data_IF_877566606980
#
_entry.id   IF_877566606980
#
_cell.length_a   1.000
_cell.length_b   1.000
_cell.length_c   1.000
_cell.angle_alpha   90.00
_cell.angle_beta   90.00
_cell.angle_gamma   90.00
#
_symmetry.space_group_name_H-M   'P 1'
#
loop_
_entity.id
_entity.type
_entity.pdbx_description
1 polymer ?
#
# COMPACT_ATOMS: atom_id res chain seq x y z
N UNK A 1 -8.63 128.40 -101.44
CA UNK A 1 -8.50 126.93 -101.70
C UNK A 1 -7.03 126.93 -100.59
N UNK A 2 -6.59 127.49 -100.67
CA UNK A 2 -5.35 127.53 -99.62
C UNK A 2 -5.69 127.13 -97.99
N UNK A 3 -6.54 128.10 -97.50
CA UNK A 3 -6.83 128.11 -96.18
C UNK A 3 -8.07 126.65 -95.96
N UNK A 4 -8.98 126.10 -96.88
CA UNK A 4 -9.72 124.88 -96.46
C UNK A 4 -8.64 123.76 -96.93
N UNK A 5 -8.01 123.85 -97.74
CA UNK A 5 -6.85 122.40 -97.37
C UNK A 5 -6.16 122.64 -96.47
N UNK A 6 -5.16 123.58 -95.61
CA UNK A 6 -4.95 123.77 -94.56
C UNK A 6 -6.18 122.99 -92.89
N UNK A 7 -7.10 123.25 -92.98
CA UNK A 7 -7.87 123.22 -92.31
C UNK A 7 -8.61 122.04 -92.06
N UNK A 8 -7.87 120.96 -93.72
CA UNK A 8 -8.53 119.60 -93.50
C UNK A 8 -7.23 118.71 -93.38
N UNK A 9 -6.61 119.25 -93.57
CA UNK A 9 -5.01 118.49 -92.91
C UNK A 9 -5.31 118.89 -91.42
N UNK A 10 -5.70 119.97 -90.65
CA UNK A 10 -5.53 119.70 -89.36
C UNK A 10 -6.41 119.02 -88.69
N UNK A 11 -7.53 118.94 -89.38
CA UNK A 11 -8.63 118.15 -89.22
C UNK A 11 -8.27 116.48 -88.81
N UNK A 12 -7.65 116.27 -90.27
CA UNK A 12 -6.93 114.91 -90.26
C UNK A 12 -5.89 114.71 -89.16
N UNK A 13 -4.82 115.53 -89.26
CA UNK A 13 -4.38 115.45 -87.74
C UNK A 13 -4.58 115.19 -86.48
N UNK A 14 -5.85 115.74 -86.21
CA UNK A 14 -6.55 115.85 -85.05
C UNK A 14 -7.14 114.85 -85.22
N UNK A 15 -7.50 113.95 -86.04
CA UNK A 15 -8.39 112.38 -86.16
C UNK A 15 -7.00 111.31 -85.71
N UNK A 16 -5.68 111.46 -86.12
CA UNK A 16 -5.27 110.57 -86.79
C UNK A 16 -4.37 111.17 -84.43
N UNK A 17 -4.13 111.92 -83.89
CA UNK A 17 -4.08 112.14 -82.70
C UNK A 17 -4.60 111.89 -81.90
N UNK A 18 -6.92 111.67 -82.32
CA UNK A 18 -7.51 110.99 -81.45
C UNK A 18 -7.03 109.45 -81.49
N UNK A 19 -6.83 109.21 -82.65
CA UNK A 19 -6.77 107.33 -82.77
C UNK A 19 -5.68 106.93 -82.29
N UNK A 20 -4.66 107.77 -82.04
CA UNK A 20 -2.99 107.39 -81.64
C UNK A 20 -3.46 107.17 -79.91
N UNK A 21 -4.28 108.39 -79.53
CA UNK A 21 -4.61 108.22 -78.27
C UNK A 21 -5.82 107.34 -77.56
N UNK A 22 -5.99 106.54 -78.02
CA UNK A 22 -7.08 105.40 -78.31
C UNK A 22 -6.10 104.23 -77.92
N UNK A 23 -5.27 104.10 -79.27
CA UNK A 23 -4.31 103.12 -79.32
C UNK A 23 -3.61 103.14 -77.94
N UNK A 24 -2.82 104.00 -77.81
CA UNK A 24 -2.41 104.48 -76.43
C UNK A 24 -2.85 104.20 -75.07
N UNK A 25 -4.25 104.54 -74.57
CA UNK A 25 -4.97 104.36 -74.07
C UNK A 25 -5.38 101.99 -73.48
N UNK A 26 -5.06 101.68 -74.82
CA UNK A 26 -5.94 99.83 -74.78
C UNK A 26 -4.31 99.47 -74.65
N UNK A 27 -2.58 100.10 -75.01
CA UNK A 27 -1.95 99.58 -74.77
C UNK A 27 -1.15 99.75 -73.40
N UNK A 28 -1.75 100.64 -72.94
CA UNK A 28 -1.31 101.21 -71.13
C UNK A 28 -2.29 100.22 -70.38
N UNK A 29 -4.12 99.82 -71.32
CA UNK A 29 -4.15 98.77 -70.09
C UNK A 29 -4.03 97.09 -70.10
N UNK A 30 -3.44 96.92 -71.57
CA UNK A 30 -2.69 95.85 -71.88
C UNK A 30 -1.50 95.65 -70.68
N UNK A 31 -0.57 96.76 -71.06
CA UNK A 31 0.75 96.64 -69.97
C UNK A 31 -0.28 96.43 -68.75
N UNK A 32 -0.65 96.80 -67.73
CA UNK A 32 -1.37 96.81 -66.87
C UNK A 32 -2.03 95.47 -66.37
N UNK A 33 -2.51 95.06 -67.38
CA UNK A 33 -2.92 93.28 -67.39
C UNK A 33 -1.80 92.69 -67.26
N UNK A 34 -0.83 92.40 -68.53
CA UNK A 34 -0.19 91.60 -68.42
C UNK A 34 1.09 91.74 -67.14
N UNK A 35 0.96 93.55 -66.61
CA UNK A 35 2.01 93.66 -65.20
C UNK A 35 1.14 92.28 -64.55
N UNK A 36 0.07 92.62 -64.18
CA UNK A 36 -1.41 91.83 -63.11
C UNK A 36 -0.52 90.08 -63.46
N UNK A 37 -1.05 89.87 -63.98
CA UNK A 37 -0.61 88.57 -65.09
C UNK A 37 0.53 88.16 -64.42
N UNK A 38 1.67 88.86 -64.85
CA UNK A 38 3.24 88.52 -64.16
C UNK A 38 3.59 88.35 -62.65
N UNK A 39 2.42 89.02 -62.31
CA UNK A 39 2.70 89.31 -60.65
C UNK A 39 1.91 87.82 -60.04
N UNK A 40 0.51 87.90 -60.64
CA UNK A 40 0.11 86.33 -60.34
C UNK A 40 1.55 84.83 -60.65
N UNK A 41 1.89 85.24 -62.07
CA UNK A 41 2.65 83.85 -62.23
C UNK A 41 4.03 83.56 -60.94
N UNK A 42 4.18 84.85 -60.90
CA UNK A 42 5.79 84.72 -60.02
C UNK A 42 5.10 84.10 -58.45
N UNK A 43 3.59 84.87 -57.78
CA UNK A 43 3.36 84.20 -56.58
C UNK A 43 2.94 83.00 -56.79
N UNK A 44 2.50 82.13 -57.86
CA UNK A 44 1.85 80.94 -58.42
C UNK A 44 3.49 80.19 -58.45
N UNK A 45 4.39 80.47 -58.87
CA UNK A 45 5.28 79.89 -58.44
C UNK A 45 6.34 79.56 -57.25
N UNK A 46 6.19 80.98 -56.42
CA UNK A 46 6.82 81.09 -55.00
C UNK A 46 6.04 79.66 -54.29
N UNK A 47 4.35 80.11 -54.51
CA UNK A 47 3.49 79.21 -53.62
C UNK A 47 3.85 77.36 -53.67
N UNK A 48 4.15 77.55 -54.95
CA UNK A 48 4.54 76.04 -55.58
C UNK A 48 5.84 75.33 -55.44
N UNK A 49 6.78 76.28 -54.99
CA UNK A 49 7.76 76.04 -54.25
C UNK A 49 7.88 75.72 -53.10
N UNK A 50 7.01 76.85 -51.67
CA UNK A 50 6.40 76.23 -50.75
C UNK A 50 5.91 75.20 -50.43
N UNK A 51 4.84 74.82 -51.31
CA UNK A 51 4.03 73.66 -51.43
C UNK A 51 5.18 72.27 -51.21
N UNK A 52 6.36 72.73 -52.39
CA UNK A 52 7.36 71.30 -52.22
C UNK A 52 8.11 71.43 -50.90
N UNK A 53 8.56 72.15 -50.97
CA UNK A 53 9.52 72.41 -49.46
C UNK A 53 8.60 71.71 -48.00
N UNK A 54 7.22 72.37 -47.50
CA UNK A 54 6.47 71.44 -46.79
C UNK A 54 5.87 70.09 -47.14
N UNK A 55 5.68 69.71 -48.47
CA UNK A 55 5.67 68.06 -48.43
C UNK A 55 7.00 67.24 -48.50
N UNK A 56 7.99 67.79 -48.84
CA UNK A 56 9.24 67.09 -48.62
C UNK A 56 9.56 67.09 -46.95
N UNK A 57 9.35 67.87 -46.38
CA UNK A 57 9.76 67.65 -44.98
C UNK A 57 8.31 66.73 -44.22
N UNK A 58 7.66 67.19 -44.74
CA UNK A 58 6.20 66.07 -43.73
C UNK A 58 6.69 64.63 -44.11
N UNK A 59 7.17 64.74 -45.36
CA UNK A 59 7.92 63.15 -45.85
C UNK A 59 9.09 62.86 -45.20
N UNK A 60 10.05 63.44 -45.11
CA UNK A 60 11.02 63.30 -44.15
C UNK A 60 10.41 63.04 -42.18
N UNK A 61 9.98 63.74 -42.05
CA UNK A 61 9.31 63.54 -40.61
C UNK A 61 8.48 61.69 -40.45
N UNK A 62 7.63 61.88 -41.57
CA UNK A 62 7.26 60.67 -41.48
C UNK A 62 7.77 59.22 -41.60
N UNK A 63 9.19 59.54 -42.56
CA UNK A 63 10.02 58.51 -42.91
C UNK A 63 10.86 58.14 -41.64
N UNK A 64 10.78 59.27 -40.69
CA UNK A 64 11.93 59.81 -39.69
C UNK A 64 11.03 58.48 -38.17
N UNK A 65 9.69 58.74 -38.24
CA UNK A 65 9.13 57.70 -37.32
C UNK A 65 8.85 56.82 -37.88
N UNK A 66 8.24 56.14 -38.93
CA UNK A 66 8.39 54.87 -39.23
C UNK A 66 9.45 54.32 -39.37
N UNK A 67 10.99 55.09 -39.71
CA UNK A 67 12.35 54.02 -39.55
C UNK A 67 12.13 53.77 -37.70
N UNK A 68 12.58 55.21 -36.89
CA UNK A 68 11.91 54.57 -35.64
C UNK A 68 11.38 53.77 -34.88
N UNK A 69 10.09 53.22 -35.87
CA UNK A 69 9.08 51.94 -35.22
C UNK A 69 9.62 50.69 -35.56
N UNK A 70 10.42 50.95 -36.87
CA UNK A 70 10.96 49.99 -37.65
C UNK A 70 12.04 49.45 -36.94
N UNK A 71 13.19 49.76 -36.22
CA UNK A 71 14.21 49.95 -35.37
C UNK A 71 13.69 49.00 -34.38
N UNK A 72 12.49 49.44 -33.63
CA UNK A 72 12.16 49.37 -32.34
C UNK A 72 11.66 47.69 -32.37
N UNK A 73 10.83 47.57 -33.97
CA UNK A 73 10.14 46.39 -34.24
C UNK A 73 11.07 45.52 -34.09
N UNK A 74 12.48 45.70 -34.98
CA UNK A 74 13.34 44.73 -35.04
C UNK A 74 14.43 44.50 -34.18
N UNK A 75 14.49 44.77 -33.39
CA UNK A 75 14.96 44.84 -31.83
C UNK A 75 14.00 44.04 -31.04
N UNK A 76 12.91 44.38 -31.08
CA UNK A 76 11.91 43.50 -30.37
C UNK A 76 11.95 41.62 -31.05
N UNK A 77 11.85 41.45 -32.06
CA UNK A 77 11.95 40.63 -32.51
C UNK A 77 13.21 39.67 -32.75
N UNK A 78 14.65 40.56 -32.46
CA UNK A 78 15.43 39.91 -32.70
C UNK A 78 15.40 39.32 -30.54
N UNK A 79 15.15 39.95 -29.33
CA UNK A 79 15.28 39.53 -28.48
C UNK A 79 13.98 38.19 -28.30
N UNK A 80 13.15 38.24 -29.14
CA UNK A 80 12.09 37.44 -28.90
C UNK A 80 12.85 36.25 -30.05
N UNK A 81 13.59 36.04 -30.97
CA UNK A 81 14.62 35.06 -31.53
C UNK A 81 14.97 34.21 -30.28
N UNK A 82 15.95 35.33 -29.67
CA UNK A 82 17.05 34.68 -28.63
C UNK A 82 16.11 33.96 -28.32
N UNK A 83 15.07 34.73 -27.23
CA UNK A 83 14.27 33.91 -26.23
C UNK A 83 14.17 32.58 -26.61
N UNK A 84 13.71 32.28 -28.21
CA UNK A 84 13.10 31.35 -28.51
C UNK A 84 14.40 30.24 -28.72
N UNK A 85 15.60 31.05 -28.91
CA UNK A 85 16.51 29.94 -29.29
C UNK A 85 16.88 28.89 -27.84
N UNK A 86 16.93 30.30 -27.06
CA UNK A 86 17.30 29.44 -25.62
C UNK A 86 16.36 28.35 -25.10
N UNK A 87 15.22 28.75 -25.20
CA UNK A 87 13.53 27.98 -24.81
C UNK A 87 13.58 26.32 -25.70
N UNK A 88 14.70 26.43 -26.91
CA UNK A 88 15.00 25.36 -27.82
C UNK A 88 16.00 24.19 -27.26
N UNK A 89 17.11 25.19 -27.14
CA UNK A 89 18.37 24.30 -26.32
C UNK A 89 17.76 23.87 -24.97
N UNK A 90 16.61 24.54 -24.34
CA UNK A 90 16.45 23.73 -22.76
C UNK A 90 15.46 22.85 -22.87
N UNK A 91 14.69 23.09 -24.16
CA UNK A 91 13.97 21.64 -24.60
C UNK A 91 14.90 20.27 -25.19
N UNK A 92 15.64 20.64 -25.85
CA UNK A 92 16.96 19.66 -26.41
C UNK A 92 17.54 18.77 -25.15
N UNK A 93 18.12 19.61 -24.38
CA UNK A 93 18.66 18.91 -22.70
C UNK A 93 17.92 18.01 -22.12
N UNK A 94 16.74 18.64 -22.10
CA UNK A 94 15.43 17.93 -21.17
C UNK A 94 15.23 16.61 -21.87
N UNK A 95 15.42 16.66 -23.47
CA UNK A 95 14.98 15.37 -24.26
C UNK A 95 15.96 14.52 -23.88
N UNK A 96 17.79 14.64 -24.10
CA UNK A 96 18.80 14.24 -23.51
C UNK A 96 18.61 13.50 -22.64
N UNK A 97 18.55 14.14 -21.32
CA UNK A 97 18.26 13.62 -20.17
C UNK A 97 17.22 12.57 -20.14
N UNK A 98 15.84 13.08 -20.81
CA UNK A 98 14.64 11.85 -20.45
C UNK A 98 15.16 10.87 -21.65
N UNK A 99 15.77 10.94 -22.80
CA UNK A 99 16.23 9.59 -23.45
C UNK A 99 17.92 8.87 -22.56
N UNK A 100 18.45 9.53 -21.58
CA UNK A 100 19.41 8.72 -20.70
C UNK A 100 18.44 8.29 -19.28
N UNK A 101 17.27 8.54 -19.02
CA UNK A 101 16.75 8.28 -18.38
C UNK A 101 15.52 6.57 -18.71
N UNK A 102 15.40 6.79 -19.80
CA UNK A 102 14.49 5.69 -20.73
C UNK A 102 15.06 4.18 -21.16
N UNK A 103 16.94 4.97 -21.07
CA UNK A 103 18.29 4.03 -21.21
C UNK A 103 18.35 3.31 -19.96
N UNK A 104 18.24 4.22 -18.72
CA UNK A 104 18.83 3.10 -17.69
C UNK A 104 17.24 2.53 -16.92
N UNK A 105 16.27 3.04 -17.32
CA UNK A 105 14.82 1.94 -16.82
C UNK A 105 14.86 1.04 -17.76
N UNK A 106 15.23 1.40 -19.13
CA UNK A 106 15.14 -0.40 -19.78
C UNK A 106 16.33 -1.22 -19.36
N UNK A 107 17.76 -0.55 -18.81
CA UNK A 107 18.52 -1.58 -17.98
C UNK A 107 18.18 -2.16 -17.28
N UNK A 108 17.48 -1.38 -16.10
CA UNK A 108 17.05 -2.10 -14.63
C UNK A 108 15.87 -3.55 -14.87
N UNK A 109 15.24 -2.67 -16.28
CA UNK A 109 13.98 -4.05 -17.16
C UNK A 109 14.58 -5.28 -17.13
N UNK A 110 15.27 -5.38 -17.74
CA UNK A 110 16.55 -6.14 -18.01
C UNK A 110 16.89 -6.97 -16.91
N UNK A 111 17.89 -6.21 -15.84
CA UNK A 111 18.23 -6.98 -15.03
C UNK A 111 17.52 -7.50 -14.00
N UNK A 112 15.81 -7.21 -14.21
CA UNK A 112 14.84 -7.33 -13.42
C UNK A 112 14.31 -8.68 -14.27
N UNK A 113 14.56 -8.55 -15.59
CA UNK A 113 13.58 -10.17 -16.32
C UNK A 113 15.05 -11.02 -16.05
N UNK A 114 16.30 -10.85 -15.91
CA UNK A 114 17.20 -11.70 -15.80
C UNK A 114 17.46 -12.46 -14.46
N UNK A 115 16.96 -11.45 -13.44
CA UNK A 115 17.08 -12.17 -12.33
C UNK A 115 15.89 -12.99 -11.68
N UNK A 116 14.37 -12.15 -12.42
CA UNK A 116 13.16 -13.21 -12.27
C UNK A 116 13.37 -14.54 -12.85
N UNK A 117 14.38 -14.33 -13.87
CA UNK A 117 14.48 -15.93 -14.63
C UNK A 117 15.64 -16.68 -13.99
N UNK A 118 16.68 -16.28 -12.81
CA UNK A 118 17.26 -16.86 -12.24
C UNK A 118 16.71 -17.73 -10.92
N UNK A 119 17.20 -18.95 -10.59
CA UNK A 119 16.83 -20.09 -10.11
C UNK A 119 16.46 -19.90 -8.78
N UNK A 120 17.00 -18.66 -7.72
CA UNK A 120 16.54 -18.04 -6.72
C UNK A 120 14.90 -18.17 -6.80
N UNK A 121 14.34 -17.08 -8.18
CA UNK A 121 12.87 -16.56 -7.42
C UNK A 121 12.02 -17.78 -8.65
N UNK A 122 12.55 -18.67 -8.93
CA UNK A 122 11.41 -20.08 -9.36
C UNK A 122 11.64 -20.97 -7.46
N UNK A 123 13.12 -20.90 -7.37
CA UNK A 123 12.69 -21.51 -5.91
C UNK A 123 11.90 -20.90 -4.70
N UNK A 124 11.74 -19.17 -4.61
CA UNK A 124 11.02 -18.54 -4.00
C UNK A 124 9.58 -19.09 -4.07
N UNK A 125 9.07 -19.19 -5.90
CA UNK A 125 7.72 -19.52 -6.07
C UNK A 125 7.40 -20.73 -5.22
N UNK A 126 8.43 -21.87 -5.61
CA UNK A 126 8.11 -23.47 -5.26
C UNK A 126 7.92 -22.99 -3.26
N UNK A 127 8.58 -22.53 -2.74
CA UNK A 127 8.68 -22.38 -1.52
C UNK A 127 7.55 -21.67 -0.98
N UNK A 128 7.07 -20.70 -1.72
CA UNK A 128 5.72 -20.03 -1.98
C UNK A 128 4.98 -20.81 -1.34
N UNK A 129 4.78 -21.86 -2.77
CA UNK A 129 3.68 -22.63 -2.95
C UNK A 129 3.33 -24.04 -1.39
N UNK A 130 4.53 -24.28 -1.60
CA UNK A 130 4.63 -25.07 -0.19
C UNK A 130 4.16 -24.11 1.00
N UNK A 131 4.01 -23.16 1.53
CA UNK A 131 4.17 -22.43 2.35
C UNK A 131 1.97 -22.34 2.81
N UNK A 132 2.00 -22.09 1.38
CA UNK A 132 -0.10 -22.40 1.49
C UNK A 132 0.18 -23.63 0.94
N UNK A 133 0.15 -24.79 1.13
CA UNK A 133 0.15 -26.21 1.04
C UNK A 133 0.52 -26.51 2.90
N UNK A 134 1.49 -26.11 3.34
CA UNK A 134 0.94 -26.42 4.68
C UNK A 134 -0.07 -25.20 5.85
N UNK A 135 0.09 -24.15 5.09
CA UNK A 135 -1.24 -23.21 5.88
C UNK A 135 -2.45 -24.03 5.89
N UNK A 136 -3.12 -24.55 4.49
CA UNK A 136 -4.06 -25.57 4.39
C UNK A 136 -4.27 -26.44 5.04
N UNK A 137 -3.57 -27.64 5.80
CA UNK A 137 -3.04 -28.72 6.76
C UNK A 137 -3.17 -28.17 7.69
N UNK A 138 -2.57 -26.65 7.94
CA UNK A 138 -2.59 -26.70 9.34
C UNK A 138 -4.34 -25.67 9.60
N UNK A 139 -4.85 -25.60 8.84
CA UNK A 139 -5.78 -25.24 9.05
C UNK A 139 -7.02 -25.83 9.69
N UNK A 140 -6.86 -27.25 8.31
CA UNK A 140 -7.24 -28.41 8.42
C UNK A 140 -7.45 -29.41 9.53
N UNK A 141 -6.40 -29.66 10.42
CA UNK A 141 -6.19 -30.26 11.20
C UNK A 141 -6.21 -29.46 12.65
N UNK A 142 -6.50 -27.91 12.51
CA UNK A 142 -7.10 -27.01 13.52
C UNK A 142 -8.72 -27.68 13.51
N UNK A 143 -9.57 -27.61 12.19
CA UNK A 143 -10.60 -28.12 12.28
C UNK A 143 -10.59 -29.51 12.67
N UNK A 144 -9.97 -30.27 12.45
CA UNK A 144 -10.08 -31.53 13.67
C UNK A 144 -9.84 -31.60 14.59
N UNK A 145 -8.91 -30.95 14.90
CA UNK A 145 -8.82 -30.80 16.79
C UNK A 145 -10.16 -30.52 17.09
N UNK A 146 -10.74 -29.63 16.78
CA UNK A 146 -11.87 -28.85 17.09
C UNK A 146 -13.02 -29.34 17.31
N UNK A 147 -13.24 -30.55 16.33
CA UNK A 147 -14.07 -31.53 16.38
C UNK A 147 -13.63 -32.59 17.73
N UNK A 148 -12.76 -33.17 17.67
CA UNK A 148 -12.08 -33.77 18.86
C UNK A 148 -12.57 -33.23 19.87
N UNK A 149 -12.16 -31.96 20.22
CA UNK A 149 -12.51 -31.45 21.19
C UNK A 149 -14.01 -31.23 21.55
N UNK A 150 -14.70 -30.72 20.29
CA UNK A 150 -16.28 -31.28 20.81
C UNK A 150 -16.43 -32.50 21.15
N UNK A 151 -16.32 -33.37 20.36
CA UNK A 151 -16.50 -34.98 20.94
C UNK A 151 -16.56 -35.50 22.16
N UNK A 152 -15.00 -35.20 23.01
CA UNK A 152 -14.91 -35.10 24.02
C UNK A 152 -15.68 -34.34 25.49
N UNK A 153 -15.99 -33.05 24.75
CA UNK A 153 -16.88 -32.56 25.60
C UNK A 153 -18.44 -32.82 25.73
N UNK A 154 -18.81 -33.39 24.83
CA UNK A 154 -20.16 -34.27 24.52
C UNK A 154 -20.10 -35.80 24.95
N UNK A 155 -19.17 -36.80 25.09
CA UNK A 155 -18.78 -37.81 25.82
C UNK A 155 -18.64 -37.51 27.48
N UNK A 156 -18.06 -36.19 27.73
CA UNK A 156 -17.59 -35.81 29.20
C UNK A 156 -19.22 -35.85 29.85
N UNK A 157 -19.88 -35.51 29.05
CA UNK A 157 -21.37 -34.82 29.95
C UNK A 157 -21.94 -36.07 29.47
N UNK A 158 -21.68 -37.20 28.52
CA UNK A 158 -22.58 -38.42 28.22
C UNK A 158 -22.27 -39.00 29.93
N UNK A 159 -20.78 -39.34 29.79
CA UNK A 159 -20.39 -39.86 31.55
C UNK A 159 -21.08 -39.45 32.78
N UNK A 160 -20.78 -37.89 33.12
CA UNK A 160 -21.54 -37.34 34.06
C UNK A 160 -22.94 -37.77 33.58
N UNK A 161 -23.86 -37.87 32.72
CA UNK A 161 -25.48 -38.65 33.05
C UNK A 161 -25.49 -39.82 33.56
N UNK A 162 -24.81 -40.91 32.90
CA UNK A 162 -24.15 -42.26 33.68
C UNK A 162 -24.00 -42.65 34.79
N UNK A 163 -23.04 -41.75 35.10
CA UNK A 163 -22.72 -41.89 36.61
C UNK A 163 -23.55 -40.99 37.64
N UNK A 164 -24.34 -42.32 38.19
CA UNK A 164 -25.46 -41.65 39.51
C UNK A 164 -24.77 -41.01 40.68
N UNK A 165 -25.34 -39.97 40.90
CA UNK A 165 -25.26 -39.59 42.26
C UNK A 165 -25.77 -39.92 43.42
N UNK A 166 -24.48 -41.51 43.44
CA UNK A 166 -24.78 -42.32 44.46
C UNK A 166 -23.31 -42.41 45.17
N UNK A 167 -23.04 -41.30 45.78
CA UNK A 167 -21.75 -41.53 46.61
C UNK A 167 -22.83 -42.21 47.97
N UNK A 168 -22.32 -43.60 47.53
CA UNK A 168 -22.38 -44.75 48.60
C UNK A 168 -21.08 -44.28 49.48
N UNK A 169 -21.07 -43.71 50.54
CA UNK A 169 -20.05 -43.54 51.92
C UNK A 169 -19.72 -45.11 51.85
N UNK A 170 -18.69 -45.35 51.50
CA UNK A 170 -17.55 -46.52 51.62
C UNK A 170 -17.00 -46.07 52.85
N UNK A 171 -17.54 -45.97 54.42
CA UNK A 171 -16.57 -45.61 55.53
C UNK A 171 -15.53 -46.64 55.54
N UNK A 172 -14.29 -45.92 55.26
CA UNK A 172 -13.03 -46.33 55.24
C UNK A 172 -12.32 -46.16 56.85
N UNK A 173 -13.32 -45.70 57.73
CA UNK A 173 -13.28 -45.94 59.41
C UNK A 173 -13.70 -47.30 60.04
N UNK A 174 -14.09 -48.19 59.48
CA UNK A 174 -14.67 -49.63 59.68
C UNK A 174 -13.40 -50.91 59.26
N UNK A 175 -12.84 -50.08 58.37
CA UNK A 175 -11.03 -51.11 58.26
C UNK A 175 -10.21 -51.34 59.49
N UNK A 176 -9.92 -49.80 60.38
CA UNK A 176 -8.97 -49.78 61.59
C UNK A 176 -10.07 -50.59 62.43
N UNK A 177 -11.22 -50.14 62.48
CA UNK A 177 -12.07 -50.80 63.52
C UNK A 177 -12.11 -52.18 63.59
N UNK A 178 -12.03 -53.10 62.81
CA UNK A 178 -12.42 -54.08 62.85
C UNK A 178 -10.74 -54.92 62.35
N UNK A 179 -9.70 -54.34 62.49
CA UNK A 179 -8.15 -54.49 62.05
C UNK A 179 -8.10 -54.15 63.89
N UNK A 180 -8.63 -53.36 64.86
CA UNK A 180 -8.33 -53.33 66.57
C UNK A 180 -8.73 -54.59 66.72
N UNK A 181 -9.95 -55.27 66.50
CA UNK A 181 -10.50 -56.07 67.05
C UNK A 181 -9.87 -57.72 66.84
N UNK A 182 -9.70 -57.55 65.48
CA UNK A 182 -9.22 -59.12 65.48
C UNK A 182 -7.34 -59.05 66.32
N UNK A 183 -6.59 -57.97 66.20
CA UNK A 183 -5.47 -58.22 67.67
C UNK A 183 -5.85 -58.19 68.45
N UNK A 184 -6.95 -57.50 69.30
CA UNK A 184 -7.37 -57.63 70.84
C UNK A 184 -7.68 -59.58 70.75
N UNK A 185 -8.11 -59.87 69.69
CA UNK A 185 -8.89 -61.07 69.96
C UNK A 185 -7.54 -62.11 69.56
N UNK A 186 -6.87 -61.65 68.93
CA UNK A 186 -5.59 -62.79 68.65
C UNK A 186 -4.51 -62.57 69.48
N UNK A 187 -4.66 -61.20 70.47
CA UNK A 187 -3.47 -61.49 71.68
C UNK A 187 -4.49 -62.42 72.92
N UNK A 188 -5.92 -62.25 73.07
CA UNK A 188 -6.82 -63.53 73.62
C UNK A 188 -6.48 -64.50 73.61
N UNK A 189 -6.60 -64.82 72.19
CA UNK A 189 -6.28 -66.40 72.37
C UNK A 189 -5.27 -66.46 72.11
N UNK A 190 -4.06 -65.86 73.03
CA UNK A 190 -2.57 -66.18 71.98
C UNK A 190 -2.81 -66.67 73.85
N UNK A 191 -2.90 -65.72 75.12
CA UNK A 191 -3.11 -65.83 76.09
C UNK A 191 -4.20 -66.81 76.98
N UNK A 192 -5.11 -67.57 75.96
CA UNK A 192 -5.95 -68.56 76.65
C UNK A 192 -4.72 -70.02 76.08
N UNK A 193 -4.24 -70.01 75.15
CA UNK A 193 -3.35 -71.13 74.38
C UNK A 193 -2.19 -71.35 75.62
N UNK A 194 -1.70 -70.25 76.13
CA UNK A 194 -0.34 -70.49 76.56
C UNK A 194 -1.10 -70.81 78.26
N UNK A 195 -2.31 -70.30 78.51
CA UNK A 195 -2.79 -70.97 79.98
C UNK A 195 -3.48 -72.32 80.02
N UNK A 196 -3.99 -72.80 78.25
CA UNK A 196 -4.59 -73.75 78.10
C UNK A 196 -2.81 -75.02 78.47
N UNK A 197 -1.65 -74.75 77.49
CA UNK A 197 -0.73 -75.39 77.88
C UNK A 197 0.44 -75.00 79.43
N UNK A 198 -0.11 -74.59 80.65
CA UNK A 198 0.03 -74.04 81.57
C UNK A 198 -1.11 -75.04 82.76
N UNK A 199 -2.21 -75.21 82.25
CA UNK A 199 -3.19 -75.55 83.17
C UNK A 199 -3.20 -77.29 83.54
N UNK A 200 -2.91 -77.66 85.09
CA UNK A 200 -2.67 -78.87 85.28
C UNK A 200 -3.64 -79.68 86.14
N UNK A 201 -4.81 -79.04 85.85
CA UNK A 201 -6.27 -79.65 86.42
C UNK A 201 -7.33 -79.66 85.07
N UNK A 202 -8.16 -80.82 84.82
CA UNK A 202 -9.14 -81.45 84.23
C UNK A 202 -10.36 -80.51 84.02
N UNK A 203 -10.81 -79.33 85.03
CA UNK A 203 -11.91 -78.50 85.42
C UNK A 203 -11.20 -77.18 84.31
N UNK A 204 -10.01 -77.32 84.62
CA UNK A 204 -9.32 -76.17 84.44
C UNK A 204 -9.36 -75.84 83.02
N UNK A 205 -8.82 -76.58 82.23
CA UNK A 205 -8.59 -77.20 80.89
C UNK A 205 -10.09 -77.11 79.88
N UNK A 206 -10.88 -77.69 80.71
CA UNK A 206 -12.22 -77.79 80.18
C UNK A 206 -13.08 -76.38 79.56
N UNK A 207 -12.92 -75.73 80.35
CA UNK A 207 -13.09 -74.60 80.95
C UNK A 207 -12.30 -73.23 80.13
N UNK A 208 -10.66 -72.95 79.64
CA UNK A 208 -9.78 -72.68 79.10
C UNK A 208 -10.33 -73.18 77.39
N UNK A 209 -10.83 -74.40 77.16
CA UNK A 209 -11.27 -74.93 75.61
C UNK A 209 -12.47 -74.16 75.35
N UNK A 210 -13.64 -74.06 76.32
CA UNK A 210 -15.17 -73.24 76.31
C UNK A 210 -14.59 -72.40 75.52
N UNK A 211 -13.42 -71.65 76.27
CA UNK A 211 -13.01 -69.67 76.24
C UNK A 211 -12.64 -69.49 74.54
N UNK A 212 -11.67 -70.55 74.40
CA UNK A 212 -10.86 -70.86 72.93
C UNK A 212 -11.83 -70.85 72.00
N UNK A 213 -12.54 -71.53 71.87
CA UNK A 213 -13.89 -72.07 71.22
C UNK A 213 -14.80 -70.59 70.87
N UNK A 214 -14.89 -69.95 71.70
CA UNK A 214 -15.71 -69.02 71.72
C UNK A 214 -14.82 -67.95 70.89
N UNK A 215 -13.37 -67.52 71.68
CA UNK A 215 -12.80 -66.43 70.69
C UNK A 215 -12.45 -67.01 69.15
N UNK A 216 -12.54 -67.97 68.98
CA UNK A 216 -12.17 -69.08 67.34
C UNK A 216 -13.33 -68.66 66.73
N UNK A 217 -15.03 -68.70 67.54
CA UNK A 217 -16.21 -68.46 66.47
C UNK A 217 -16.22 -66.91 66.17
N UNK A 218 -15.44 -65.70 67.30
CA UNK A 218 -15.85 -64.50 67.05
C UNK A 218 -14.44 -63.97 65.82
N UNK A 219 -13.41 -64.97 66.33
CA UNK A 219 -12.23 -64.31 64.92
C UNK A 219 -13.10 -64.89 63.55
N UNK A 220 -13.71 -65.92 63.39
CA UNK A 220 -14.29 -66.69 62.40
C UNK A 220 -14.87 -65.60 61.83
N UNK A 221 -16.12 -64.68 62.67
CA UNK A 221 -17.11 -63.92 62.36
C UNK A 221 -16.28 -62.02 61.61
N UNK A 222 -15.36 -62.30 62.27
CA UNK A 222 -14.16 -61.05 61.74
C UNK A 222 -13.43 -61.08 60.49
N UNK A 223 -13.22 -62.37 60.33
CA UNK A 223 -12.98 -62.88 58.90
C UNK A 223 -13.72 -62.62 57.84
N UNK A 224 -14.88 -63.23 58.18
CA UNK A 224 -15.81 -63.19 57.34
C UNK A 224 -16.43 -61.58 56.80
N UNK A 225 -16.51 -60.32 57.88
CA UNK A 225 -16.57 -59.02 57.44
C UNK A 225 -15.66 -58.30 56.89
N UNK A 226 -14.49 -58.95 57.02
CA UNK A 226 -12.99 -58.81 56.56
C UNK A 226 -13.13 -58.78 55.01
N UNK A 227 -13.64 -60.22 54.65
CA UNK A 227 -13.58 -60.42 52.80
C UNK A 227 -15.05 -60.08 52.52
N UNK A 228 -15.84 -59.69 53.24
CA UNK A 228 -17.03 -58.91 52.42
C UNK A 228 -16.74 -57.51 52.20
N UNK A 229 -15.72 -57.07 53.17
CA UNK A 229 -15.47 -55.38 52.91
C UNK A 229 -14.34 -55.48 51.21
N UNK A 230 -13.04 -56.53 51.68
CA UNK A 230 -12.03 -56.50 50.94
C UNK A 230 -12.90 -56.60 49.35
N UNK A 231 -13.81 -57.64 49.26
CA UNK A 231 -14.57 -57.75 47.88
C UNK A 231 -15.21 -56.64 46.98
N UNK A 232 -16.02 -55.88 48.32
CA UNK A 232 -16.35 -54.46 47.95
C UNK A 232 -15.19 -53.30 47.60
N UNK A 233 -14.72 -53.79 48.09
CA UNK A 233 -13.21 -52.18 47.93
C UNK A 233 -12.45 -53.18 46.66
N UNK A 234 -12.60 -54.09 46.33
CA UNK A 234 -11.76 -54.71 44.68
C UNK A 234 -13.04 -54.73 43.50
N UNK A 235 -13.99 -54.74 43.96
CA UNK A 235 -15.15 -54.56 42.75
C UNK A 235 -14.80 -53.11 42.19
N UNK A 236 -14.50 -51.93 42.92
CA UNK A 236 -14.43 -50.62 42.83
C UNK A 236 -13.10 -50.69 41.66
N UNK A 237 -12.01 -51.41 42.00
CA UNK A 237 -10.63 -50.91 41.48
C UNK A 237 -10.31 -52.22 39.76
N UNK A 238 -11.33 -52.55 39.36
CA UNK A 238 -12.31 -53.62 37.92
C UNK A 238 -12.50 -52.53 37.25
N UNK A 239 -13.12 -51.39 37.61
CA UNK A 239 -13.95 -50.54 37.00
C UNK A 239 -12.94 -49.52 35.90
N UNK A 240 -11.42 -49.25 35.95
CA UNK A 240 -10.52 -49.14 35.71
C UNK A 240 -9.99 -49.61 34.04
N UNK A 241 -10.27 -49.31 32.60
CA UNK A 241 -10.52 -50.48 31.33
C UNK A 241 -8.17 -50.37 31.39
N UNK A 242 -8.01 -51.24 31.14
CA UNK A 242 -6.54 -51.52 30.71
C UNK A 242 -6.25 -51.02 29.28
N UNK A 243 -5.60 -50.24 29.10
CA UNK A 243 -5.49 -49.39 27.54
C UNK A 243 -4.07 -51.32 27.01
N UNK A 244 -5.13 -51.67 26.35
CA UNK A 244 -4.07 -52.81 25.77
C UNK A 244 -2.87 -52.25 24.58
N UNK A 245 -2.16 -52.66 25.03
CA UNK A 245 -0.74 -53.12 24.10
C UNK A 245 -0.90 -51.90 22.96
N UNK A 246 0.56 -51.33 22.22
CA UNK A 246 1.01 -51.31 21.44
C UNK A 246 1.20 -52.07 20.29
N UNK A 247 0.48 -52.65 19.55
CA UNK A 247 1.12 -53.32 18.27
C UNK A 247 2.42 -52.92 17.19
N UNK A 248 3.38 -53.17 17.35
CA UNK A 248 4.18 -53.09 16.32
C UNK A 248 3.45 -53.67 15.17
N UNK A 249 3.98 -53.38 13.65
CA UNK A 249 4.56 -53.74 12.83
C UNK A 249 5.46 -53.17 12.10
N UNK A 250 6.79 -53.91 11.98
CA UNK A 250 7.97 -53.44 10.97
C UNK A 250 7.75 -53.04 9.88
N UNK A 251 8.62 -51.92 9.44
CA UNK A 251 9.17 -51.88 8.07
C UNK A 251 10.42 -50.83 8.18
N UNK A 252 11.37 -51.17 8.68
CA UNK A 252 13.07 -50.70 8.16
C UNK A 252 13.36 -49.46 8.12
N UNK A 253 14.95 -49.70 8.03
CA UNK A 253 15.85 -48.82 8.64
C UNK A 253 15.88 -47.68 7.50
N UNK A 254 16.11 -46.32 7.69
CA UNK A 254 16.40 -45.32 6.68
C UNK A 254 16.56 -43.84 7.59
N UNK A 255 16.84 -43.90 8.72
CA UNK A 255 17.05 -43.28 9.54
C UNK A 255 18.33 -42.65 9.58
N UNK A 256 19.64 -43.41 9.34
CA UNK A 256 21.10 -43.60 9.37
C UNK A 256 21.78 -42.20 7.95
N UNK A 257 21.37 -42.34 6.95
CA UNK A 257 22.05 -41.76 6.42
C UNK A 257 21.87 -40.48 5.41
N UNK A 258 21.22 -39.35 6.06
CA UNK A 258 21.05 -38.15 5.78
C UNK A 258 21.57 -37.07 6.63
N UNK A 259 22.23 -36.86 7.95
CA UNK A 259 22.96 -36.17 8.68
C UNK A 259 24.38 -36.34 8.31
N UNK A 260 24.52 -36.84 7.62
CA UNK A 260 26.49 -36.88 6.69
C UNK A 260 26.16 -36.27 5.04
N UNK A 261 26.04 -35.35 4.95
CA UNK A 261 26.28 -34.39 3.61
C UNK A 261 26.30 -32.63 3.44
N UNK A 262 26.55 -32.22 4.79
CA UNK A 262 27.18 -30.93 4.43
C UNK A 262 28.13 -31.17 5.33
N UNK A 263 29.71 -31.66 5.07
CA UNK A 263 31.03 -32.02 5.12
C UNK A 263 31.23 -32.33 3.94
N UNK A 264 31.22 -32.27 2.97
CA UNK A 264 32.33 -32.79 1.32
C UNK A 264 31.68 -31.61 0.79
N UNK A 265 31.94 -30.42 0.48
CA UNK A 265 32.31 -29.94 -1.12
C UNK A 265 32.92 -28.79 -0.71
N UNK A 266 34.16 -28.17 -1.14
CA UNK A 266 34.70 -27.05 -1.46
C UNK A 266 34.35 -26.08 -2.60
#
# INVERSE_FOLDING_TARGET
EKKQKSLSELQRVKTNLNSMSAILGEISVQMEKLRSERKGAIRYRELNQELGRIRAALLSVRRATCRKKLSRLQQRIKVKEEALQELRDKRRKILEEAGSYDRKVGHIEKLIEEKQNTGMFAEAGKTRERLKLFGEMLNSTAGERARIESEIADLSVRIKKIVPHDERDVSLEKIPLLSSKFENLYERFNALTQTFDSSRSRAGTEKVLQELRGVLDDLRVIFGDFSKHFEQASGLLKGTPSLEKPNEPDTRPQLQHRLISLEAVR
#
